data_IF_937920384246
#
_entry.id   IF_937920384246
#
_cell.length_a   1.000
_cell.length_b   1.000
_cell.length_c   1.000
_cell.angle_alpha   90.00
_cell.angle_beta   90.00
_cell.angle_gamma   90.00
#
_symmetry.space_group_name_H-M   'P 1'
#
loop_
_entity.id
_entity.type
_entity.pdbx_description
1 polymer ?
#
# COMPACT_ATOMS: atom_id res chain seq x y z
N UNK A 1 12.84 5.67 -24.22
CA UNK A 1 12.71 5.19 -22.25
C UNK A 1 11.95 4.44 -22.71
N UNK A 2 11.91 2.92 -22.13
CA UNK A 2 11.02 1.63 -21.81
C UNK A 2 9.82 2.22 -21.29
N UNK A 3 9.07 2.05 -20.89
CA UNK A 3 8.11 2.15 -20.47
C UNK A 3 8.10 1.61 -18.64
N UNK A 4 7.84 2.60 -17.16
CA UNK A 4 8.19 1.52 -15.95
C UNK A 4 7.35 0.31 -16.32
N UNK A 5 7.56 -0.54 -15.20
CA UNK A 5 7.15 -1.89 -15.05
C UNK A 5 6.10 -1.99 -14.51
N UNK A 6 5.67 -1.06 -14.09
CA UNK A 6 3.86 -1.03 -13.28
C UNK A 6 3.22 -0.52 -14.32
N UNK A 7 3.72 -0.07 -15.84
CA UNK A 7 3.01 0.46 -16.40
C UNK A 7 2.37 -0.99 -17.21
N UNK A 8 3.51 -2.24 -17.33
CA UNK A 8 3.34 -3.06 -18.34
C UNK A 8 2.61 -3.92 -17.63
N UNK A 9 3.04 -4.15 -16.48
CA UNK A 9 2.52 -5.57 -15.85
C UNK A 9 1.12 -5.01 -14.94
N UNK A 10 0.24 -6.58 -15.14
CA UNK A 10 -0.89 -5.90 -14.20
C UNK A 10 -0.53 -5.96 -12.54
N UNK A 11 -1.69 -5.74 -11.46
CA UNK A 11 -1.10 -5.65 -10.61
C UNK A 11 -1.05 -7.03 -9.80
N UNK A 12 -1.39 -7.87 -10.41
CA UNK A 12 -1.66 -9.32 -10.01
C UNK A 12 -0.28 -9.81 -10.24
N UNK A 13 0.23 -9.43 -11.12
CA UNK A 13 1.55 -9.80 -11.99
C UNK A 13 3.23 -9.12 -11.42
N UNK A 14 2.80 -8.22 -10.49
CA UNK A 14 3.26 -7.91 -9.15
C UNK A 14 4.18 -8.72 -8.53
N UNK A 15 5.67 -9.06 -8.58
CA UNK A 15 5.88 -9.88 -7.00
C UNK A 15 6.47 -8.93 -6.18
N UNK A 16 6.82 -9.14 -4.60
CA UNK A 16 6.48 -8.46 -3.82
C UNK A 16 7.83 -7.27 -3.41
N UNK A 17 8.73 -7.85 -4.22
CA UNK A 17 10.06 -6.80 -4.15
C UNK A 17 9.57 -5.57 -5.49
N UNK A 18 8.88 -5.71 -6.53
CA UNK A 18 8.30 -4.72 -7.22
C UNK A 18 7.44 -3.71 -7.09
N UNK A 19 6.24 -4.85 -5.76
CA UNK A 19 5.01 -3.97 -5.30
C UNK A 19 5.57 -2.68 -4.26
N UNK A 20 7.07 -3.47 -3.57
CA UNK A 20 7.42 -2.89 -2.15
C UNK A 20 8.34 -1.56 -2.91
N UNK A 21 8.61 -1.28 -4.33
CA UNK A 21 9.48 -0.90 -4.71
C UNK A 21 8.37 0.76 -5.13
N UNK A 22 7.54 0.49 -4.93
CA UNK A 22 6.15 1.21 -5.63
C UNK A 22 6.11 2.14 -4.03
N UNK A 23 6.24 1.70 -2.78
CA UNK A 23 5.63 2.27 -1.78
C UNK A 23 6.73 3.65 -1.85
N UNK A 24 6.46 4.85 -1.42
CA UNK A 24 6.84 6.18 -1.10
C UNK A 24 6.76 6.51 0.25
N UNK A 25 6.52 5.46 1.26
CA UNK A 25 6.94 5.80 2.36
C UNK A 25 5.12 6.51 3.33
N UNK A 26 4.11 6.78 2.51
CA UNK A 26 3.22 7.49 2.97
C UNK A 26 1.96 6.76 4.14
N UNK A 27 2.57 5.84 4.65
CA UNK A 27 1.53 4.51 5.60
C UNK A 27 0.45 4.13 4.96
N UNK A 28 -0.12 4.81 4.20
CA UNK A 28 -1.67 4.12 3.64
C UNK A 28 -1.93 3.24 3.33
N UNK A 29 -0.86 2.04 2.99
CA UNK A 29 -1.58 0.55 2.94
C UNK A 29 -0.97 -0.16 4.42
N UNK A 30 -0.37 0.87 5.43
CA UNK A 30 -0.36 0.05 6.97
C UNK A 30 -1.78 0.19 7.78
N UNK A 31 -2.48 1.57 7.30
CA UNK A 31 -3.91 1.69 7.91
C UNK A 31 -4.87 0.74 7.88
N UNK A 32 -5.36 0.52 8.77
CA UNK A 32 -6.77 -0.25 9.29
C UNK A 32 -7.39 0.42 8.31
N UNK A 33 -8.57 -0.14 7.48
CA UNK A 33 -9.46 0.63 6.82
C UNK A 33 -10.67 -0.52 7.13
N UNK A 34 -11.87 0.22 7.25
CA UNK A 34 -12.99 -0.26 7.18
C UNK A 34 -13.61 0.31 5.67
N UNK A 35 -14.07 -0.62 4.58
CA UNK A 35 -15.13 -0.13 3.79
C UNK A 35 -16.62 -0.71 4.12
N UNK A 36 -17.42 0.55 4.33
CA UNK A 36 -19.08 0.61 4.17
C UNK A 36 -19.52 -0.29 3.26
N UNK A 37 -20.05 -1.81 3.52
CA UNK A 37 -20.78 -2.48 2.23
C UNK A 37 -22.22 -1.78 1.34
N UNK A 38 -22.79 -0.92 2.08
CA UNK A 38 -23.91 -0.24 1.34
C UNK A 38 -23.01 1.37 0.53
N UNK A 39 -22.36 1.73 0.86
CA UNK A 39 -22.11 3.08 0.39
C UNK A 39 -21.07 2.79 -0.25
N UNK A 40 -20.05 1.59 0.23
CA UNK A 40 -18.52 1.81 -0.28
C UNK A 40 -17.50 2.98 0.18
N UNK A 41 -18.30 3.48 0.89
CA UNK A 41 -17.09 4.89 1.88
C UNK A 41 -16.03 3.97 2.53
N UNK A 42 -15.00 4.34 1.81
CA UNK A 42 -13.63 3.68 3.04
C UNK A 42 -13.54 4.66 4.08
N UNK A 43 -13.46 4.32 5.03
CA UNK A 43 -12.88 5.19 7.05
C UNK A 43 -11.64 4.48 7.14
N UNK A 44 -10.97 5.67 7.03
CA UNK A 44 -9.42 5.18 7.70
C UNK A 44 -9.60 5.54 9.32
N UNK A 45 -8.64 4.63 9.92
CA UNK A 45 -8.42 4.94 11.75
C UNK A 45 -7.03 4.73 11.98
N UNK A 46 -6.81 5.38 13.25
CA UNK A 46 -5.45 5.91 13.52
C UNK A 46 -4.91 4.80 13.96
N UNK A 47 -5.51 3.39 13.85
CA UNK A 47 -4.12 2.14 14.08
C UNK A 47 -3.93 1.87 12.90
N UNK A 48 -2.92 1.25 13.40
CA UNK A 48 -1.75 0.73 11.98
C UNK A 48 -1.36 -0.13 12.09
N UNK A 49 -1.03 -1.38 11.17
CA UNK A 49 -0.53 -2.51 11.13
C UNK A 49 0.63 -2.78 11.81
N UNK A 50 1.20 -4.29 12.37
CA UNK A 50 2.24 -4.39 12.62
C UNK A 50 4.04 -4.61 12.42
N UNK A 51 3.25 -4.09 10.81
CA UNK A 51 4.64 -3.56 9.77
C UNK A 51 5.04 -2.45 9.58
N UNK A 52 3.92 -1.64 10.01
CA UNK A 52 5.09 0.08 10.03
C UNK A 52 5.57 0.23 10.68
N UNK A 53 7.31 0.78 10.36
CA UNK A 53 7.86 1.75 11.16
C UNK A 53 7.29 3.18 11.32
N UNK A 54 7.38 3.48 12.47
CA UNK A 54 6.36 4.92 12.57
C UNK A 54 7.56 5.73 12.65
N UNK A 55 8.62 6.15 12.51
CA UNK A 55 9.30 6.69 12.57
C UNK A 55 9.83 7.97 11.05
N UNK A 56 10.09 6.53 10.18
CA UNK A 56 10.01 6.87 9.12
C UNK A 56 9.05 6.34 8.09
N UNK A 57 7.87 6.07 8.65
CA UNK A 57 6.46 5.93 7.85
C UNK A 57 6.84 4.59 6.42
N UNK A 58 8.02 3.23 6.95
CA UNK A 58 8.12 2.57 6.31
C UNK A 58 7.65 1.09 6.61
N UNK A 59 7.45 0.49 5.50
CA UNK A 59 7.04 -0.98 5.55
C UNK A 59 7.89 -1.65 6.00
N UNK A 60 8.18 -2.55 7.34
CA UNK A 60 9.28 -3.36 7.21
C UNK A 60 9.50 -4.89 6.68
N UNK A 61 8.31 -4.82 5.79
CA UNK A 61 8.04 -6.41 5.18
C UNK A 61 7.17 -6.35 3.97
#
# INVERSE_FOLDING_TARGET
MPPPFWKSKRLDELIREEWESLCDGCARCCLIKFQDEDSGHLYLTNVVCEYLEIYHCRCTR
#
